data_IF_031004591693
#
_entry.id   IF_031004591693
#
_cell.length_a   1.000
_cell.length_b   1.000
_cell.length_c   1.000
_cell.angle_alpha   90.00
_cell.angle_beta   90.00
_cell.angle_gamma   90.00
#
_symmetry.space_group_name_H-M   'P 1'
#
loop_
_entity.id
_entity.type
_entity.pdbx_description
1 polymer ?
#
# COMPACT_ATOMS: atom_id res chain seq x y z
N UNK A 1 3.78 15.06 10.40
CA UNK A 1 4.86 15.93 9.82
C UNK A 1 4.96 17.87 9.34
N UNK A 2 6.34 18.14 9.26
CA UNK A 2 6.36 19.01 9.65
C UNK A 2 6.18 20.51 8.69
N UNK A 3 5.82 21.62 8.44
CA UNK A 3 5.86 22.21 6.88
C UNK A 3 7.31 22.59 6.24
N UNK A 4 7.48 22.52 5.02
CA UNK A 4 8.60 23.05 4.82
C UNK A 4 9.68 21.60 4.87
N UNK A 5 9.32 20.52 5.04
CA UNK A 5 9.90 19.09 5.08
C UNK A 5 9.84 17.98 3.91
N UNK A 6 10.99 17.35 4.09
CA UNK A 6 10.91 16.35 3.21
C UNK A 6 11.14 15.10 4.20
N UNK A 7 10.40 14.11 3.59
CA UNK A 7 10.60 12.45 4.60
C UNK A 7 10.46 11.34 3.33
N UNK A 8 11.42 10.58 4.00
CA UNK A 8 11.29 9.13 3.11
C UNK A 8 10.24 8.66 4.30
N UNK A 9 9.33 8.15 3.41
CA UNK A 9 8.19 7.13 3.64
C UNK A 9 8.38 5.60 3.05
N UNK A 10 8.24 4.89 4.32
CA UNK A 10 8.25 3.35 4.07
C UNK A 10 7.02 2.65 4.88
N UNK A 11 6.01 2.16 3.61
CA UNK A 11 4.61 1.06 4.41
C UNK A 11 5.04 0.11 3.95
N UNK A 12 5.12 -1.05 5.19
CA UNK A 12 5.24 -2.16 5.22
C UNK A 12 3.90 -3.13 5.25
N UNK A 13 3.08 -3.59 4.61
CA UNK A 13 1.35 -4.17 5.07
C UNK A 13 1.49 -5.29 4.84
N UNK A 14 0.91 -6.10 5.34
CA UNK A 14 0.14 -7.39 5.79
C UNK A 14 -1.17 -7.74 5.20
N UNK A 15 -1.69 -8.03 4.28
CA UNK A 15 -3.07 -8.13 3.52
C UNK A 15 -3.60 -9.67 3.23
N UNK A 16 -4.67 -10.08 2.98
CA UNK A 16 -5.25 -11.36 2.58
C UNK A 16 -7.04 -10.83 2.59
N UNK A 17 -7.40 -11.94 1.95
CA UNK A 17 -8.56 -11.71 1.36
C UNK A 17 -9.58 -12.83 0.14
N UNK A 18 -10.34 -12.60 -0.38
CA UNK A 18 -10.57 -13.25 -1.67
C UNK A 18 -9.94 -12.80 -2.63
N UNK A 19 -9.72 -13.52 -3.63
CA UNK A 19 -8.95 -13.40 -5.05
C UNK A 19 -9.63 -12.31 -5.86
N UNK A 20 -10.84 -11.90 -6.29
CA UNK A 20 -11.94 -10.73 -5.96
C UNK A 20 -11.94 -9.62 -5.68
N UNK A 21 -11.10 -9.33 -4.76
CA UNK A 21 -11.39 -7.94 -4.02
C UNK A 21 -10.29 -7.54 -3.90
N UNK A 22 -8.74 -7.81 -4.12
CA UNK A 22 -7.72 -6.94 -4.65
C UNK A 22 -7.64 -5.87 -2.93
N UNK A 23 -7.10 -5.44 -2.83
CA UNK A 23 -6.46 -4.35 -1.97
C UNK A 23 -6.07 -2.80 -2.67
N UNK A 24 -6.88 -2.01 -2.90
CA UNK A 24 -6.78 -0.85 -2.94
C UNK A 24 -5.78 0.02 -1.57
N UNK A 25 -4.73 0.35 -1.87
CA UNK A 25 -3.54 1.22 -1.48
C UNK A 25 -3.50 2.73 -1.83
N UNK A 26 -3.19 3.80 -1.10
CA UNK A 26 -2.59 5.04 -1.17
C UNK A 26 -2.08 5.83 -0.52
N UNK A 27 -1.09 6.37 -0.36
CA UNK A 27 -0.68 7.90 0.50
C UNK A 27 -1.64 8.95 0.68
N UNK A 28 -1.76 9.46 1.42
CA UNK A 28 -2.66 10.72 1.50
C UNK A 28 -1.69 11.64 2.81
N UNK A 29 -1.37 12.98 2.60
CA UNK A 29 -0.82 14.22 2.61
C UNK A 29 -1.40 15.20 3.59
N UNK A 30 -0.59 16.02 4.12
CA UNK A 30 -1.16 17.28 4.11
C UNK A 30 -1.60 18.26 3.07
N UNK A 31 -2.21 19.44 3.15
CA UNK A 31 -2.14 19.79 1.73
C UNK A 31 -1.81 20.85 1.45
N UNK A 32 -1.33 20.68 0.17
CA UNK A 32 0.16 20.87 -1.05
C UNK A 32 1.03 20.18 -0.56
N UNK A 33 0.89 19.23 -0.07
CA UNK A 33 2.17 17.56 -0.15
C UNK A 33 2.19 17.30 -1.28
N UNK A 34 3.69 16.71 -2.09
CA UNK A 34 3.65 16.21 -2.90
C UNK A 34 4.27 14.74 -2.59
N UNK A 35 4.51 13.85 -3.35
CA UNK A 35 4.93 12.40 -3.55
C UNK A 35 6.43 12.34 -4.68
N UNK A 36 7.24 11.81 -5.13
CA UNK A 36 8.02 11.60 -5.88
C UNK A 36 8.46 9.83 -5.92
N UNK A 37 8.48 9.80 -6.40
CA UNK A 37 9.54 7.95 -6.53
C UNK A 37 8.41 7.07 -5.84
N UNK A 38 7.33 6.99 -5.44
CA UNK A 38 6.46 6.41 -5.27
C UNK A 38 6.90 4.89 -5.99
N UNK A 39 7.31 3.76 -5.20
CA UNK A 39 7.28 2.62 -5.64
C UNK A 39 6.28 2.06 -5.09
N UNK A 40 5.87 0.73 -5.39
CA UNK A 40 4.87 -0.45 -5.19
C UNK A 40 5.33 -1.37 -5.13
N UNK A 41 5.90 -2.43 -4.34
CA UNK A 41 6.45 -3.82 -4.60
C UNK A 41 5.50 -4.72 -3.76
N UNK A 42 4.55 -5.08 -4.87
CA UNK A 42 3.44 -5.90 -4.28
C UNK A 42 3.09 -7.18 -5.61
N UNK A 43 2.07 -8.29 -5.11
CA UNK A 43 1.41 -8.68 -5.88
C UNK A 43 0.91 -8.22 -7.03
N UNK A 44 0.87 -8.45 -8.00
CA UNK A 44 -0.65 -7.69 -9.03
C UNK A 44 -1.37 -8.67 -9.45
N UNK A 45 -1.35 -10.10 -9.46
CA UNK A 45 -2.35 -10.84 -9.39
C UNK A 45 -2.56 -11.74 -7.98
N UNK A 46 -3.61 -12.55 -8.03
CA UNK A 46 -3.60 -13.52 -6.81
C UNK A 46 -3.42 -14.51 -7.70
N UNK A 47 -2.18 -15.29 -7.18
CA UNK A 47 -2.23 -16.67 -7.61
C UNK A 47 -3.39 -17.42 -6.54
N UNK A 48 -4.41 -18.39 -6.89
CA UNK A 48 -5.00 -18.57 -6.28
C UNK A 48 -4.76 -19.64 -5.17
N UNK A 49 -3.51 -20.24 -5.09
CA UNK A 49 -2.59 -21.43 -5.42
C UNK A 49 -1.58 -21.98 -4.07
N UNK A 50 -0.25 -20.46 -4.65
CA UNK A 50 0.76 -20.89 -4.71
C UNK A 50 1.28 -19.62 -3.41
N UNK A 51 1.47 -20.12 -2.11
CA UNK A 51 1.95 -19.07 -1.24
C UNK A 51 3.27 -18.07 -1.35
N UNK A 52 3.95 -18.31 -2.83
CA UNK A 52 5.39 -17.78 -3.05
C UNK A 52 5.10 -17.53 -4.53
N UNK A 53 4.31 -17.12 -5.28
CA UNK A 53 4.03 -16.75 -6.57
C UNK A 53 5.01 -15.56 -5.97
N UNK A 54 6.02 -15.06 -6.68
CA UNK A 54 6.81 -13.89 -6.68
C UNK A 54 5.96 -13.09 -7.62
N UNK A 55 5.07 -12.89 -7.76
CA UNK A 55 4.46 -11.69 -8.29
C UNK A 55 5.87 -10.74 -8.26
N UNK A 56 6.24 -10.06 -9.29
CA UNK A 56 7.21 -8.57 -9.49
C UNK A 56 5.96 -7.89 -10.04
N UNK A 57 5.34 -7.27 -8.90
CA UNK A 57 4.92 -5.78 -10.07
C UNK A 57 5.88 -4.79 -9.58
N UNK A 58 6.67 -4.17 -9.94
CA UNK A 58 7.78 -3.21 -9.61
C UNK A 58 6.44 -2.51 -10.59
N UNK A 59 5.55 -1.03 -9.83
CA UNK A 59 4.80 -0.24 -10.69
C UNK A 59 5.81 1.15 -10.06
N UNK A 60 6.65 1.76 -10.72
CA UNK A 60 7.15 3.17 -10.77
C UNK A 60 5.55 3.58 -11.13
N UNK A 61 5.13 4.10 -10.13
CA UNK A 61 4.09 5.11 -10.29
C UNK A 61 4.50 6.46 -9.78
N UNK A 62 4.28 7.42 -10.69
CA UNK A 62 4.41 8.83 -10.93
C UNK A 62 2.54 9.57 -10.57
N UNK A 63 2.19 9.33 -9.67
CA UNK A 63 1.26 10.44 -9.34
C UNK A 63 1.61 10.56 -8.12
N UNK A 64 0.85 11.56 -8.00
CA UNK A 64 1.42 12.11 -5.98
C UNK A 64 0.22 11.47 -5.62
N UNK A 65 0.39 12.18 -4.01
CA UNK A 65 -0.78 11.57 -3.21
C UNK A 65 -1.81 11.82 -3.32
N UNK A 66 -2.60 10.47 -3.10
CA UNK A 66 -3.95 10.05 -2.75
C UNK A 66 -4.00 9.14 -4.08
N UNK A 67 -3.36 8.76 -4.99
CA UNK A 67 -3.40 7.79 -6.26
C UNK A 67 -3.28 6.41 -5.83
N UNK A 68 -4.56 5.56 -6.10
CA UNK A 68 -5.03 4.35 -5.23
C UNK A 68 -3.86 3.18 -6.22
N UNK A 69 -3.44 2.70 -5.23
CA UNK A 69 -2.56 1.33 -6.21
C UNK A 69 -2.89 0.02 -5.62
N UNK A 70 -3.25 -1.32 -6.43
CA UNK A 70 -4.12 -2.34 -6.58
C UNK A 70 -2.47 -3.43 -5.97
N UNK A 71 -3.00 -4.11 -4.65
CA UNK A 71 -2.21 -5.36 -4.38
C UNK A 71 -3.00 -6.50 -4.33
N UNK A 72 -1.91 -7.47 -5.37
CA UNK A 72 -3.17 -8.66 -5.71
C UNK A 72 -3.11 -9.53 -4.16
N UNK A 73 -4.46 -9.81 -3.58
CA UNK A 73 -4.57 -10.57 -2.58
C UNK A 73 -4.55 -12.46 -2.91
N UNK A 74 -3.98 -12.82 -1.86
CA UNK A 74 -4.06 -14.06 -2.50
C UNK A 74 -5.43 -14.73 -1.82
N UNK A 75 -6.03 -15.61 -2.13
CA UNK A 75 -7.36 -16.48 -2.34
C UNK A 75 -7.32 -16.75 -0.08
N UNK A 76 -8.10 -17.74 -0.16
CA UNK A 76 -8.21 -18.43 1.24
C UNK A 76 -8.03 -19.87 0.86
N UNK A 77 -6.95 -20.55 1.69
CA UNK A 77 -6.87 -21.85 1.49
C UNK A 77 -7.36 -22.49 2.62
N UNK A 78 -8.14 -23.58 2.96
CA UNK A 78 -8.99 -24.24 4.03
C UNK A 78 -9.28 -23.80 4.84
N UNK A 79 -10.15 -22.34 4.41
CA UNK A 79 -10.92 -21.12 4.79
C UNK A 79 -10.10 -20.65 5.89
N UNK A 80 -8.99 -20.17 5.69
CA UNK A 80 -7.81 -19.48 5.92
C UNK A 80 -7.44 -18.16 5.13
N UNK A 81 -7.60 -17.33 5.29
CA UNK A 81 -6.93 -16.34 4.60
C UNK A 81 -5.61 -16.26 4.38
N UNK A 82 -4.79 -16.61 3.30
CA UNK A 82 -3.46 -15.94 2.72
C UNK A 82 -2.89 -14.52 2.78
N UNK A 83 -1.56 -14.82 3.49
CA UNK A 83 -1.04 -13.19 3.50
C UNK A 83 -0.28 -12.87 2.83
N UNK A 84 -0.33 -12.22 2.55
CA UNK A 84 0.52 -11.31 1.03
C UNK A 84 1.30 -10.46 1.73
N UNK A 85 2.61 -10.11 1.55
CA UNK A 85 2.92 -8.83 2.17
C UNK A 85 3.26 -7.60 0.96
N UNK A 86 2.80 -6.81 0.98
CA UNK A 86 3.45 -5.39 -0.05
C UNK A 86 4.53 -4.24 1.06
N UNK A 87 4.83 -3.35 0.05
CA UNK A 87 5.69 -2.81 0.45
C UNK A 87 5.71 -1.70 -0.40
N UNK A 88 5.26 -0.28 0.23
CA UNK A 88 5.26 1.11 -0.48
C UNK A 88 6.32 1.99 -0.20
N UNK A 89 7.39 2.80 -0.85
CA UNK A 89 8.25 3.54 -1.04
C UNK A 89 8.09 4.98 -1.88
N UNK A 90 8.13 6.03 -1.19
CA UNK A 90 7.97 7.43 -1.62
C UNK A 90 8.89 8.50 -0.80
N UNK A 91 8.99 9.42 -1.63
CA UNK A 91 9.67 10.51 -0.54
C UNK A 91 8.66 11.56 -0.97
N UNK A 92 8.44 11.88 0.64
CA UNK A 92 7.13 13.09 0.72
C UNK A 92 7.75 14.39 0.68
N UNK A 93 7.32 15.30 0.23
CA UNK A 93 7.60 16.87 0.82
C UNK A 93 6.60 17.76 0.76
N UNK A 94 6.47 18.09 2.64
CA UNK A 94 5.38 19.04 2.87
C UNK A 94 5.74 20.49 2.56
N UNK A 95 4.49 20.96 2.48
CA UNK A 95 4.66 22.43 2.43
C UNK A 95 3.87 22.72 3.51
N UNK A 96 2.71 22.25 4.18
CA UNK A 96 2.22 22.62 5.34
C UNK A 96 2.06 21.26 6.31
N UNK A 97 2.42 21.91 7.90
CA UNK A 97 2.09 20.48 8.80
C UNK A 97 0.93 19.62 8.61
N UNK A 98 1.02 18.69 9.02
CA UNK A 98 -0.22 17.37 8.95
C UNK A 98 0.05 16.04 8.85
N UNK A 99 -0.99 15.38 8.90
CA UNK A 99 -0.85 13.77 9.00
C UNK A 99 -0.40 13.07 7.62
N UNK A 100 0.67 12.02 7.83
CA UNK A 100 0.73 10.99 6.74
C UNK A 100 -0.16 10.16 6.80
N UNK A 101 -0.74 9.66 6.13
CA UNK A 101 -2.03 8.24 5.95
C UNK A 101 -1.76 7.16 4.65
N UNK A 102 -2.15 5.94 5.42
CA UNK A 102 -1.77 4.68 4.63
C UNK A 102 -3.80 4.55 4.42
N UNK A 103 -4.03 4.91 3.25
CA UNK A 103 -5.48 4.54 2.99
C UNK A 103 -5.91 3.51 2.66
N UNK A 104 -6.81 2.89 2.42
CA UNK A 104 -6.69 1.28 2.61
C UNK A 104 -8.64 0.79 1.96
N UNK A 105 -8.48 0.44 1.30
CA UNK A 105 -10.04 -0.17 0.58
C UNK A 105 -9.92 -1.18 -0.14
N UNK A 106 -10.67 -2.10 -0.34
CA UNK A 106 -10.94 -3.20 -1.66
C UNK A 106 -11.11 -2.25 -3.06
N UNK A 107 -10.24 -2.91 -4.01
CA UNK A 107 -9.75 -2.58 -5.05
C UNK A 107 -11.54 -2.98 -5.75
N UNK A 108 -12.30 -3.95 -5.40
CA UNK A 108 -13.33 -3.90 -5.99
C UNK A 108 -14.51 -4.41 -5.26
N UNK A 109 -15.37 -4.08 -5.32
CA UNK A 109 -16.45 -4.23 -4.22
C UNK A 109 -17.15 -5.32 -4.59
N UNK A 110 -16.76 -6.16 -3.33
CA UNK A 110 -17.45 -7.99 -3.09
C UNK A 110 -17.95 -8.18 -1.67
N UNK A 111 -18.75 -9.11 -1.69
CA UNK A 111 -19.34 -9.78 -0.68
C UNK A 111 -17.89 -9.83 0.40
N UNK A 112 -17.09 -10.66 0.16
CA UNK A 112 -15.76 -10.75 0.81
C UNK A 112 -14.51 -9.90 1.22
N UNK A 113 -14.40 -9.81 2.31
CA UNK A 113 -13.76 -8.96 2.77
C UNK A 113 -12.14 -8.96 2.85
N UNK A 114 -11.60 -8.06 2.45
CA UNK A 114 -9.99 -7.88 2.35
C UNK A 114 -9.64 -7.40 4.04
N UNK A 115 -8.62 -8.17 4.52
CA UNK A 115 -8.00 -7.87 6.12
C UNK A 115 -6.72 -7.22 5.86
N UNK A 116 -6.54 -6.25 6.73
CA UNK A 116 -5.67 -6.02 7.22
C UNK A 116 -4.91 -6.78 8.33
N UNK A 117 -3.84 -7.12 8.03
CA UNK A 117 -3.44 -7.86 9.08
C UNK A 117 -2.31 -7.30 10.50
N UNK A 118 -1.96 -7.65 11.74
CA UNK A 118 -1.24 -7.14 12.36
C UNK A 118 0.29 -7.24 12.39
N UNK A 119 1.11 -5.89 12.38
CA UNK A 119 2.30 -6.37 12.12
C UNK A 119 2.78 -5.32 10.51
N UNK A 120 1.14 -4.71 10.45
CA UNK A 120 1.77 -3.66 9.07
C UNK A 120 2.11 -2.44 9.61
N UNK A 121 3.32 -1.91 9.21
CA UNK A 121 3.74 -0.52 9.95
C UNK A 121 3.86 0.53 8.57
N UNK A 122 3.88 1.72 9.31
CA UNK A 122 3.93 2.97 8.50
C UNK A 122 5.19 3.98 9.24
N UNK A 123 6.50 3.94 8.32
CA UNK A 123 7.54 4.60 9.13
C UNK A 123 7.39 5.93 7.95
N UNK A 124 7.58 6.86 8.56
CA UNK A 124 8.36 8.46 7.64
C UNK A 124 9.72 9.09 9.06
N UNK A 125 10.51 9.10 7.85
CA UNK A 125 11.97 9.28 8.62
C UNK A 125 11.87 11.26 8.00
N UNK A 126 12.22 12.06 8.41
CA UNK A 126 13.10 13.53 7.93
C UNK A 126 13.92 13.53 7.72
N UNK A 127 14.45 13.61 6.05
CA UNK A 127 15.87 13.65 5.61
C UNK A 127 15.77 15.23 5.55
N UNK A 128 15.17 16.26 5.31
CA UNK A 128 15.87 17.62 5.51
C UNK A 128 14.88 18.53 5.97
#
# INVERSE_FOLDING_TARGET
MEASSRYLVHVRGVCGGDVSADLSVALAGPAGASAVGVTLLAPTTAAANSPFTASTGTGVVTPGLGTALTVGVAGTAGGTKRRVHFELSAVVTTTTAGDLRVQMAQAVSTATEVTIFAGSVLRAEKVV
#
